data_IF_394275282598
#
_entry.id   IF_394275282598
#
_cell.length_a   1.000
_cell.length_b   1.000
_cell.length_c   1.000
_cell.angle_alpha   90.00
_cell.angle_beta   90.00
_cell.angle_gamma   90.00
#
_symmetry.space_group_name_H-M   'P 1'
#
loop_
_entity.id
_entity.type
_entity.pdbx_description
1 polymer ?
#
# COMPACT_ATOMS: atom_id res chain seq x y z
N UNK A 1 -21.15 -30.59 -8.46
CA UNK A 1 -20.00 -29.92 -8.92
C UNK A 1 -19.14 -28.75 -7.68
N UNK A 2 -18.00 -29.25 -6.72
CA UNK A 2 -17.58 -28.18 -6.07
C UNK A 2 -16.96 -27.40 -6.76
N UNK A 3 -17.47 -26.32 -6.50
CA UNK A 3 -16.29 -24.99 -7.07
C UNK A 3 -15.29 -24.72 -5.84
N UNK A 4 -14.14 -25.02 -6.00
CA UNK A 4 -13.23 -24.50 -5.41
C UNK A 4 -13.37 -23.17 -4.48
N UNK A 5 -13.25 -22.72 -3.47
CA UNK A 5 -13.26 -21.78 -3.04
C UNK A 5 -12.24 -20.40 -3.61
N UNK A 6 -11.53 -20.89 -4.30
CA UNK A 6 -10.23 -20.31 -5.09
C UNK A 6 -11.55 -19.81 -6.33
N UNK A 7 -12.11 -20.73 -7.18
CA UNK A 7 -13.27 -20.44 -8.30
C UNK A 7 -13.90 -19.46 -7.51
N UNK A 8 -14.94 -19.94 -6.61
CA UNK A 8 -15.75 -18.85 -6.14
C UNK A 8 -15.28 -17.17 -5.24
N UNK A 9 -13.85 -17.00 -5.26
CA UNK A 9 -13.20 -15.63 -5.45
C UNK A 9 -12.79 -15.58 -6.16
N UNK A 10 -12.25 -15.96 -7.50
CA UNK A 10 -12.29 -15.94 -8.72
C UNK A 10 -13.26 -15.56 -9.59
N UNK A 11 -14.51 -16.29 -9.35
CA UNK A 11 -16.01 -15.93 -9.91
C UNK A 11 -16.40 -14.18 -9.56
N UNK A 12 -15.90 -13.98 -8.21
CA UNK A 12 -16.38 -12.83 -7.43
C UNK A 12 -15.28 -11.60 -8.25
N UNK A 13 -13.96 -11.88 -8.56
CA UNK A 13 -12.88 -11.41 -9.56
C UNK A 13 -13.76 -11.17 -11.38
N UNK A 14 -13.71 -12.02 -11.63
CA UNK A 14 -14.12 -12.09 -12.91
C UNK A 14 -15.47 -11.33 -13.50
N UNK A 15 -16.62 -10.73 -12.49
CA UNK A 15 -17.97 -10.38 -12.86
C UNK A 15 -17.34 -9.39 -13.00
N UNK A 16 -16.33 -8.80 -12.60
CA UNK A 16 -16.10 -6.91 -13.50
C UNK A 16 -14.87 -6.70 -14.75
N UNK A 17 -14.72 -8.43 -15.11
CA UNK A 17 -14.10 -7.37 -16.19
C UNK A 17 -14.74 -6.78 -17.72
N UNK A 18 -15.64 -6.73 -17.19
CA UNK A 18 -16.63 -6.02 -18.74
C UNK A 18 -16.60 -4.22 -18.57
N UNK A 19 -15.64 -3.60 -19.45
CA UNK A 19 -15.41 -2.08 -19.57
C UNK A 19 -16.99 -2.11 -20.28
N UNK A 20 -17.55 -0.74 -19.68
CA UNK A 20 -18.40 -0.58 -20.56
C UNK A 20 -17.85 0.04 -21.53
N UNK A 21 -18.94 -0.02 -22.90
CA UNK A 21 -18.76 0.32 -24.03
C UNK A 21 -18.52 1.68 -24.39
N UNK A 22 -17.63 2.14 -24.26
CA UNK A 22 -16.66 3.43 -25.09
C UNK A 22 -17.25 3.38 -26.41
N UNK A 23 -17.93 4.50 -26.42
CA UNK A 23 -18.32 4.55 -27.93
C UNK A 23 -17.50 4.88 -29.37
N UNK A 24 -17.31 3.69 -30.13
CA UNK A 24 -16.33 3.64 -31.16
C UNK A 24 -16.76 4.23 -32.33
N UNK A 25 -15.58 5.29 -31.92
CA UNK A 25 -15.27 5.94 -33.43
C UNK A 25 -14.64 5.15 -34.92
N UNK A 26 -15.61 4.86 -36.00
CA UNK A 26 -14.92 4.02 -36.63
C UNK A 26 -14.00 4.73 -37.61
N UNK A 27 -12.65 3.86 -37.54
CA UNK A 27 -12.03 4.00 -39.30
C UNK A 27 -11.85 2.78 -38.87
N UNK A 28 -12.13 1.64 -40.53
CA UNK A 28 -11.59 0.56 -40.97
C UNK A 28 -10.84 0.54 -41.35
N UNK A 29 -9.29 -0.15 -41.92
CA UNK A 29 -8.72 -0.36 -43.12
C UNK A 29 -9.27 -2.30 -42.94
N UNK A 30 -9.12 -2.84 -44.33
CA UNK A 30 -9.53 -4.10 -44.68
C UNK A 30 -8.19 -4.78 -44.89
N UNK A 31 -8.12 -6.09 -43.86
CA UNK A 31 -6.85 -6.95 -44.72
C UNK A 31 -7.47 -8.32 -44.75
N UNK A 32 -7.84 -9.07 -45.96
CA UNK A 32 -7.49 -10.57 -46.23
C UNK A 32 -8.34 -11.79 -45.77
N UNK A 33 -9.15 -11.85 -46.06
CA UNK A 33 -9.69 -13.79 -45.59
C UNK A 33 -9.17 -14.63 -46.27
N UNK A 34 -8.34 -15.85 -45.39
CA UNK A 34 -8.68 -17.22 -46.37
C UNK A 34 -8.67 -18.11 -45.45
N UNK A 35 -9.79 -18.81 -45.92
CA UNK A 35 -10.43 -20.02 -45.56
C UNK A 35 -9.34 -20.88 -45.84
N UNK A 36 -9.91 -22.16 -44.61
CA UNK A 36 -9.63 -23.12 -45.18
C UNK A 36 -9.73 -24.71 -43.97
N UNK A 37 -10.86 -25.32 -44.15
CA UNK A 37 -11.90 -26.22 -43.02
C UNK A 37 -10.23 -27.82 -43.45
N UNK A 38 -10.48 -28.17 -41.96
CA UNK A 38 -10.45 -29.70 -41.99
C UNK A 38 -11.18 -30.74 -41.00
N UNK A 39 -11.80 -31.43 -40.50
CA UNK A 39 -12.63 -31.97 -39.56
C UNK A 39 -12.11 -33.79 -39.15
N UNK A 40 -12.57 -33.48 -37.77
CA UNK A 40 -12.40 -35.11 -37.00
C UNK A 40 -11.73 -35.69 -37.67
N UNK A 41 -11.50 -36.85 -36.68
CA UNK A 41 -11.57 -37.97 -36.12
C UNK A 41 -11.50 -38.41 -34.83
N UNK A 42 -12.33 -39.26 -33.69
CA UNK A 42 -12.21 -40.02 -32.73
C UNK A 42 -11.99 -41.14 -32.89
N UNK A 43 -11.16 -41.46 -31.97
CA UNK A 43 -11.42 -42.88 -31.57
C UNK A 43 -11.13 -43.58 -30.37
N UNK A 44 -11.37 -43.73 -29.63
CA UNK A 44 -11.51 -44.80 -27.88
C UNK A 44 -11.19 -46.32 -28.19
N UNK A 45 -10.47 -46.30 -27.67
CA UNK A 45 -10.25 -47.99 -27.41
C UNK A 45 -9.93 -48.09 -25.62
N UNK A 46 -11.17 -48.90 -25.19
CA UNK A 46 -11.30 -48.68 -23.65
C UNK A 46 -10.09 -50.27 -23.37
N UNK A 47 -9.71 -50.25 -22.05
CA UNK A 47 -9.66 -51.72 -21.44
C UNK A 47 -10.20 -51.53 -20.04
N UNK A 48 -10.93 -51.78 -19.53
CA UNK A 48 -12.16 -52.13 -18.19
C UNK A 48 -11.22 -52.49 -17.42
N UNK A 49 -10.60 -52.02 -16.19
CA UNK A 49 -10.73 -53.09 -15.17
C UNK A 49 -11.50 -52.61 -13.62
N UNK A 50 -12.07 -52.99 -13.49
CA UNK A 50 -13.21 -52.54 -12.68
C UNK A 50 -12.25 -53.14 -11.06
N UNK A 51 -11.79 -52.35 -9.84
CA UNK A 51 -11.44 -52.45 -8.73
C UNK A 51 -12.70 -51.63 -7.73
N UNK A 52 -13.63 -52.39 -7.11
CA UNK A 52 -14.08 -51.57 -6.66
C UNK A 52 -13.89 -50.96 -5.00
N UNK A 53 -13.11 -50.04 -4.58
CA UNK A 53 -13.23 -49.53 -3.44
C UNK A 53 -14.26 -48.58 -3.19
N UNK A 54 -15.11 -48.97 -1.65
CA UNK A 54 -16.07 -48.10 -1.35
C UNK A 54 -14.78 -47.07 -0.94
N UNK A 55 -14.04 -46.36 -1.37
CA UNK A 55 -14.07 -45.24 -0.23
C UNK A 55 -14.86 -44.15 0.12
N UNK A 56 -15.03 -44.03 1.41
CA UNK A 56 -15.66 -43.01 1.98
C UNK A 56 -14.82 -41.46 1.56
N UNK A 57 -15.58 -40.77 0.70
CA UNK A 57 -15.63 -39.56 0.26
C UNK A 57 -15.93 -38.86 1.97
N UNK A 58 -14.73 -38.76 2.95
CA UNK A 58 -14.19 -37.98 3.86
C UNK A 58 -15.34 -36.59 3.32
N UNK A 59 -16.49 -35.87 3.86
CA UNK A 59 -16.38 -34.70 3.14
C UNK A 59 -15.61 -33.98 4.03
N UNK A 60 -15.02 -32.90 3.47
CA UNK A 60 -14.05 -32.03 4.21
C UNK A 60 -14.84 -31.27 4.82
N UNK A 61 -15.33 -31.53 6.43
CA UNK A 61 -15.81 -30.68 7.12
C UNK A 61 -14.81 -29.04 6.96
N UNK A 62 -15.61 -28.32 6.14
CA UNK A 62 -15.52 -27.37 6.31
C UNK A 62 -15.37 -26.19 7.65
N UNK A 63 -13.80 -25.85 7.85
CA UNK A 63 -13.34 -25.77 9.03
C UNK A 63 -14.26 -24.34 8.74
N UNK A 64 -14.27 -23.78 9.89
CA UNK A 64 -15.07 -22.39 10.02
C UNK A 64 -13.77 -21.55 9.37
N UNK A 65 -14.48 -20.68 8.55
CA UNK A 65 -13.07 -19.67 8.52
C UNK A 65 -12.46 -19.20 9.88
N UNK A 66 -11.44 -18.93 9.94
CA UNK A 66 -10.29 -18.28 10.82
C UNK A 66 -10.75 -16.53 11.04
N UNK A 67 -11.33 -15.92 12.29
CA UNK A 67 -11.65 -14.86 12.45
C UNK A 67 -10.52 -13.96 12.09
N UNK A 68 -9.34 -14.29 12.29
CA UNK A 68 -8.24 -13.37 11.82
C UNK A 68 -8.08 -13.01 10.32
N UNK A 69 -8.40 -14.02 9.55
CA UNK A 69 -8.97 -13.44 8.25
C UNK A 69 -9.84 -12.58 7.94
N UNK A 70 -10.63 -12.25 8.40
CA UNK A 70 -11.83 -11.23 8.65
C UNK A 70 -11.39 -10.19 9.37
N UNK A 71 -10.30 -9.97 10.33
CA UNK A 71 -9.71 -8.48 10.63
C UNK A 71 -8.54 -8.17 9.35
N UNK A 72 -8.10 -8.93 8.88
CA UNK A 72 -6.83 -8.58 7.91
C UNK A 72 -7.86 -8.11 6.89
N UNK A 73 -9.09 -8.99 6.24
CA UNK A 73 -9.91 -8.31 5.11
C UNK A 73 -10.16 -6.71 5.49
N UNK A 74 -10.97 -6.33 6.50
CA UNK A 74 -11.49 -5.54 6.75
C UNK A 74 -10.71 -4.77 6.85
N UNK A 75 -9.25 -4.94 7.46
CA UNK A 75 -7.97 -3.98 7.49
C UNK A 75 -7.68 -3.44 6.18
N UNK A 76 -7.37 -4.16 5.30
CA UNK A 76 -7.37 -3.75 3.99
C UNK A 76 -8.53 -3.22 3.49
N UNK A 77 -9.81 -3.78 3.76
CA UNK A 77 -10.60 -2.95 3.25
C UNK A 77 -10.97 -1.76 3.88
N UNK A 78 -10.57 -1.45 4.86
CA UNK A 78 -10.15 0.28 5.50
C UNK A 78 -9.28 1.09 4.73
N UNK A 79 -8.08 0.56 3.91
CA UNK A 79 -7.30 1.51 3.77
C UNK A 79 -7.47 1.48 1.44
N UNK A 80 -8.23 0.61 1.20
CA UNK A 80 -8.68 0.67 -0.21
C UNK A 80 -9.83 1.70 -0.04
N UNK A 81 -10.76 1.36 0.93
CA UNK A 81 -11.67 2.82 1.05
C UNK A 81 -10.90 4.27 0.97
N UNK A 82 -10.27 4.13 1.91
CA UNK A 82 -9.07 5.15 1.77
C UNK A 82 -8.97 5.36 0.41
N UNK A 83 -8.18 4.95 0.05
CA UNK A 83 -7.33 5.14 -1.45
C UNK A 83 -8.28 5.40 -2.39
N UNK A 84 -8.88 4.43 -2.58
CA UNK A 84 -10.41 4.87 -3.79
C UNK A 84 -10.78 6.27 -3.37
N UNK A 85 -11.35 6.52 -2.36
CA UNK A 85 -12.02 7.93 -2.34
C UNK A 85 -10.86 8.85 -2.70
N UNK A 86 -9.54 8.89 -2.41
CA UNK A 86 -9.05 9.70 -3.04
C UNK A 86 -8.57 10.33 -3.30
N UNK A 87 -8.33 9.39 -4.82
CA UNK A 87 -8.32 8.89 -5.72
C UNK A 87 -9.45 9.84 -6.60
N UNK A 88 -10.76 9.14 -6.24
CA UNK A 88 -11.86 9.81 -6.70
C UNK A 88 -11.73 11.43 -6.66
N UNK A 89 -11.58 12.31 -5.29
CA UNK A 89 -11.87 13.16 -5.04
C UNK A 89 -10.08 14.42 -5.73
N UNK A 90 -9.30 13.75 -5.68
CA UNK A 90 -8.21 13.84 -6.55
C UNK A 90 -8.52 13.95 -8.08
N UNK A 91 -8.93 13.64 -8.41
CA UNK A 91 -9.31 13.28 -10.04
C UNK A 91 -10.48 14.23 -10.79
N UNK A 92 -11.52 14.42 -9.30
CA UNK A 92 -12.50 15.59 -8.98
C UNK A 92 -11.53 16.76 -9.59
N UNK A 93 -10.88 17.23 -8.65
CA UNK A 93 -10.23 18.06 -8.38
C UNK A 93 -9.36 18.84 -9.79
N UNK A 94 -8.08 17.44 -9.51
CA UNK A 94 -7.07 17.82 -10.77
C UNK A 94 -6.94 17.14 -12.36
N UNK A 95 -7.58 17.49 -12.97
CA UNK A 95 -7.68 17.77 -14.67
C UNK A 95 -6.61 17.53 -15.55
N UNK A 96 -6.56 17.47 -16.67
CA UNK A 96 -5.63 17.80 -17.66
C UNK A 96 -4.24 18.86 -17.35
N UNK A 97 -5.46 19.60 -17.07
CA UNK A 97 -4.29 21.48 -17.57
C UNK A 97 -3.47 21.46 -15.79
N UNK A 98 -4.08 20.33 -14.95
CA UNK A 98 -3.44 20.42 -13.39
C UNK A 98 -2.04 19.74 -13.56
N UNK A 99 -2.18 18.89 -14.67
CA UNK A 99 -1.06 17.49 -14.31
C UNK A 99 0.19 18.71 -15.65
N UNK A 100 -0.48 18.94 -16.36
CA UNK A 100 0.75 19.64 -17.73
C UNK A 100 0.99 21.41 -16.75
N UNK A 101 0.74 21.61 -16.06
CA UNK A 101 1.25 22.77 -15.23
C UNK A 101 2.29 22.50 -14.85
N UNK A 102 2.82 21.48 -14.64
CA UNK A 102 3.91 21.06 -13.87
C UNK A 102 4.86 20.00 -14.66
N UNK A 103 4.52 20.13 -15.82
CA UNK A 103 5.37 19.82 -17.25
C UNK A 103 5.32 18.12 -17.17
N UNK A 104 3.84 17.11 -16.57
CA UNK A 104 3.69 15.61 -16.63
C UNK A 104 2.89 15.85 -17.81
N UNK A 105 3.47 14.46 -18.98
CA UNK A 105 2.66 14.70 -19.82
C UNK A 105 1.15 14.00 -20.08
N UNK A 106 0.87 13.89 -20.58
CA UNK A 106 -0.92 13.44 -20.84
C UNK A 106 -1.06 12.08 -20.27
N UNK A 107 0.14 11.15 -20.71
CA UNK A 107 -0.04 9.54 -20.40
C UNK A 107 -0.46 9.67 -18.79
N UNK A 108 0.38 10.34 -17.83
CA UNK A 108 0.32 10.34 -16.32
C UNK A 108 -1.13 10.37 -16.26
N UNK A 109 -1.92 11.19 -16.30
CA UNK A 109 -3.08 11.81 -16.24
C UNK A 109 -4.24 10.38 -16.24
N UNK A 110 -3.58 9.52 -17.73
CA UNK A 110 -3.92 7.97 -17.92
C UNK A 110 -3.96 7.14 -16.44
N UNK A 111 -2.82 7.06 -16.30
CA UNK A 111 -2.10 6.09 -15.26
C UNK A 111 -3.18 6.24 -13.81
N UNK A 112 -2.84 7.67 -13.43
CA UNK A 112 -3.76 8.18 -12.32
C UNK A 112 -4.95 7.19 -12.27
N UNK A 113 -5.84 7.08 -14.03
CA UNK A 113 -7.34 7.08 -13.72
C UNK A 113 -7.23 5.82 -13.68
N UNK A 114 -6.13 4.74 -14.09
CA UNK A 114 -6.13 3.81 -13.96
C UNK A 114 -5.63 2.81 -12.45
N UNK A 115 -4.87 3.68 -11.47
CA UNK A 115 -5.21 3.35 -10.06
C UNK A 115 -6.24 3.24 -9.50
N UNK A 116 -6.96 4.66 -9.87
CA UNK A 116 -8.71 4.57 -9.66
C UNK A 116 -9.60 3.46 -9.32
N UNK A 117 -9.10 3.11 -10.45
CA UNK A 117 -10.49 2.12 -11.16
C UNK A 117 -9.78 1.15 -10.57
N UNK A 118 -8.54 0.65 -10.12
CA UNK A 118 -7.53 -0.45 -9.58
C UNK A 118 -8.50 -0.40 -8.01
N UNK A 119 -8.18 0.48 -7.69
CA UNK A 119 -8.62 0.76 -6.01
C UNK A 119 -10.02 0.51 -5.99
N UNK A 120 -10.80 0.63 -6.88
CA UNK A 120 -12.65 0.32 -6.75
C UNK A 120 -12.67 -0.77 -6.98
N UNK A 121 -11.64 -1.81 -7.92
CA UNK A 121 -12.06 -2.52 -8.26
C UNK A 121 -11.64 -3.85 -6.73
N UNK A 122 -10.55 -3.30 -5.95
CA UNK A 122 -10.07 -4.06 -4.80
C UNK A 122 -11.15 -3.57 -3.73
N UNK A 123 -11.59 -3.04 -3.04
CA UNK A 123 -12.64 -2.56 -2.70
C UNK A 123 -13.93 -3.55 -3.09
N UNK A 124 -14.07 -3.50 -4.08
CA UNK A 124 -15.33 -4.59 -4.47
C UNK A 124 -15.07 -5.81 -4.20
N UNK A 125 -13.92 -6.29 -4.55
CA UNK A 125 -13.49 -7.67 -4.45
C UNK A 125 -13.58 -7.97 -2.68
N UNK A 126 -12.74 -7.27 -2.05
CA UNK A 126 -12.67 -7.09 -0.52
C UNK A 126 -14.00 -7.62 -0.08
N UNK A 127 -14.80 -6.65 -0.39
CA UNK A 127 -15.99 -6.74 -0.06
C UNK A 127 -17.08 -7.81 -0.40
N UNK A 128 -16.75 -8.50 -1.76
CA UNK A 128 -17.16 -10.01 -2.13
C UNK A 128 -16.57 -10.71 -1.42
N UNK A 129 -15.11 -10.86 -1.04
CA UNK A 129 -14.60 -12.09 -0.90
C UNK A 129 -14.83 -12.39 0.83
N UNK A 130 -15.30 -10.84 1.71
CA UNK A 130 -15.79 -11.09 2.63
C UNK A 130 -17.02 -11.72 3.33
N UNK A 131 -18.27 -10.93 2.53
CA UNK A 131 -19.69 -11.63 2.24
C UNK A 131 -19.39 -12.87 1.89
N UNK A 132 -18.64 -13.76 0.80
CA UNK A 132 -18.37 -14.97 0.36
C UNK A 132 -17.96 -15.90 1.59
N UNK A 133 -16.95 -15.42 2.13
CA UNK A 133 -16.31 -16.12 3.54
C UNK A 133 -16.80 -16.10 4.53
N UNK A 134 -17.55 -15.10 5.07
CA UNK A 134 -17.73 -14.90 6.41
C UNK A 134 -19.29 -14.60 6.75
N UNK A 135 -20.01 -14.24 5.50
CA UNK A 135 -21.63 -13.66 5.43
C UNK A 135 -21.72 -12.37 5.22
N UNK A 136 -22.97 -12.24 4.53
CA UNK A 136 -23.21 -10.56 4.68
C UNK A 136 -23.03 -9.34 5.49
N UNK A 137 -22.67 -8.40 5.26
CA UNK A 137 -22.88 -7.20 5.86
C UNK A 137 -21.89 -7.14 7.33
N UNK A 138 -20.20 -8.15 7.31
CA UNK A 138 -19.36 -8.51 7.88
C UNK A 138 -18.13 -7.29 7.32
N UNK A 139 -18.45 -6.72 6.24
CA UNK A 139 -17.46 -5.68 5.63
C UNK A 139 -17.57 -4.07 5.98
N UNK A 140 -16.30 -3.75 6.46
CA UNK A 140 -16.76 -2.47 7.01
C UNK A 140 -17.07 -1.43 5.91
N UNK A 141 -18.01 -0.13 6.30
CA UNK A 141 -18.36 0.87 5.45
C UNK A 141 -16.86 1.93 5.50
N UNK A 142 -16.83 2.20 3.95
CA UNK A 142 -16.00 3.48 4.19
C UNK A 142 -16.14 4.70 5.37
N UNK A 143 -14.89 4.92 5.94
CA UNK A 143 -14.75 5.92 6.68
C UNK A 143 -14.81 7.52 6.04
N UNK A 144 -14.92 8.72 6.90
CA UNK A 144 -15.18 9.76 6.62
C UNK A 144 -13.67 10.61 6.68
N UNK A 145 -12.96 11.65 5.57
CA UNK A 145 -11.61 11.43 5.08
C UNK A 145 -11.94 13.24 5.55
N UNK A 146 -10.20 13.59 5.84
CA UNK A 146 -9.82 15.09 5.59
C UNK A 146 -8.52 15.18 4.58
N UNK A 147 -8.93 15.48 3.27
CA UNK A 147 -8.03 15.72 2.18
C UNK A 147 -7.67 17.18 2.46
N UNK A 148 -7.84 18.06 2.81
CA UNK A 148 -7.55 19.44 2.86
C UNK A 148 -5.96 19.71 2.18
N UNK A 149 -5.21 18.81 2.84
CA UNK A 149 -3.61 19.23 3.05
C UNK A 149 -3.53 18.06 2.02
N UNK A 150 -3.86 17.36 1.88
CA UNK A 150 -3.20 15.87 0.76
C UNK A 150 -4.01 16.34 -0.74
N UNK A 151 -4.59 16.86 -0.59
CA UNK A 151 -5.28 17.60 -2.01
C UNK A 151 -5.22 19.02 -2.11
N UNK A 152 -4.35 19.84 -1.49
CA UNK A 152 -3.92 21.39 -1.43
C UNK A 152 -3.92 21.75 -3.14
N UNK A 153 -2.64 21.05 -3.52
CA UNK A 153 -2.50 21.27 -4.73
C UNK A 153 -1.97 19.67 -5.74
N UNK A 154 -1.57 19.69 -7.32
CA UNK A 154 -1.21 18.35 -7.68
C UNK A 154 -0.51 17.82 -7.42
N UNK A 155 0.67 19.05 -6.65
CA UNK A 155 2.02 18.02 -5.90
C UNK A 155 1.69 17.77 -4.89
N UNK A 156 0.83 17.95 -3.83
CA UNK A 156 0.32 17.20 -2.59
C UNK A 156 -0.09 15.91 -3.37
N UNK A 157 -1.25 16.49 -4.05
CA UNK A 157 -1.81 15.19 -4.50
C UNK A 157 -0.75 13.54 -5.22
N UNK A 158 -0.02 14.37 -5.89
CA UNK A 158 0.97 13.26 -6.63
C UNK A 158 1.80 12.45 -5.11
N UNK A 159 2.13 13.78 -4.60
CA UNK A 159 3.43 13.41 -2.76
C UNK A 159 2.75 12.29 -2.03
N UNK A 160 0.93 12.67 -1.77
CA UNK A 160 0.18 11.60 -0.64
C UNK A 160 -0.83 10.36 -1.74
N UNK A 161 -0.34 10.58 -2.82
CA UNK A 161 -0.93 9.47 -3.69
C UNK A 161 0.68 8.10 -3.38
N UNK A 162 1.63 8.72 -3.68
CA UNK A 162 3.07 7.92 -3.22
C UNK A 162 3.02 7.13 -2.17
N UNK A 163 2.55 8.17 -1.18
CA UNK A 163 2.50 7.70 0.03
C UNK A 163 1.28 6.50 0.31
N UNK A 164 0.45 6.57 -0.10
CA UNK A 164 -0.52 6.11 0.19
C UNK A 164 -0.20 4.47 -0.48
N UNK A 165 0.18 4.47 -1.88
CA UNK A 165 0.13 2.97 -2.53
C UNK A 165 1.50 2.44 -1.53
N UNK A 166 2.32 3.05 -1.55
CA UNK A 166 3.46 2.53 -0.69
C UNK A 166 2.76 1.45 0.59
N UNK A 167 2.23 2.93 1.26
CA UNK A 167 1.36 2.25 2.68
C UNK A 167 0.60 1.02 2.00
N UNK A 168 -0.14 0.99 1.18
CA UNK A 168 -0.68 -0.46 0.47
C UNK A 168 0.21 -1.83 0.44
N UNK A 169 1.70 -1.46 -0.16
CA UNK A 169 2.42 -2.45 -0.48
C UNK A 169 2.83 -3.04 1.12
N UNK A 170 2.75 -1.93 1.77
CA UNK A 170 3.45 -2.32 3.28
C UNK A 170 2.25 -2.75 4.26
N UNK A 171 1.11 -2.67 4.18
CA UNK A 171 -0.13 -3.06 4.81
C UNK A 171 -0.27 -4.76 4.06
N UNK A 172 -0.24 -5.31 2.62
CA UNK A 172 -0.71 -6.15 2.24
C UNK A 172 1.07 -7.13 2.73
N UNK A 173 2.39 -6.64 2.69
CA UNK A 173 3.39 -7.61 3.09
C UNK A 173 3.22 -7.80 4.24
N UNK A 174 2.73 -6.86 4.97
CA UNK A 174 2.97 -7.40 6.74
C UNK A 174 1.72 -8.46 7.47
N UNK A 175 0.23 -8.05 6.26
CA UNK A 175 -1.08 -8.49 6.00
C UNK A 175 -0.73 -10.39 6.01
N UNK A 176 0.35 -10.43 5.03
CA UNK A 176 -0.21 -11.92 4.09
C UNK A 176 0.62 -12.97 5.13
N UNK A 177 1.32 -12.95 6.08
CA UNK A 177 1.58 -13.77 7.28
C UNK A 177 0.47 -14.18 7.82
N UNK A 178 -0.58 -13.33 8.35
CA UNK A 178 -1.65 -13.67 9.14
C UNK A 178 -2.60 -14.22 8.51
N UNK A 179 -2.38 -14.26 7.20
CA UNK A 179 -3.69 -14.77 6.44
C UNK A 179 -3.62 -16.57 6.72
N UNK A 180 -4.46 -17.03 7.61
CA UNK A 180 -4.66 -18.98 7.40
C UNK A 180 -5.68 -19.04 6.27
N UNK A 181 -6.50 -18.94 5.40
CA UNK A 181 -6.93 -19.33 4.49
C UNK A 181 -5.94 -19.03 2.77
N UNK A 182 -5.45 -19.90 2.31
CA UNK A 182 -4.78 -19.98 1.25
C UNK A 182 -5.33 -19.35 0.01
N UNK A 183 -6.53 -19.17 0.12
CA UNK A 183 -7.24 -18.54 -1.64
C UNK A 183 -7.79 -17.38 -0.89
N UNK A 184 -7.54 -16.94 0.18
CA UNK A 184 -7.44 -15.15 0.60
C UNK A 184 -5.86 -15.15 0.48
N UNK A 185 -4.99 -15.80 1.00
CA UNK A 185 -3.44 -15.13 0.82
C UNK A 185 -2.94 -15.27 -0.45
N UNK A 186 -3.56 -16.23 -1.74
CA UNK A 186 -3.34 -15.60 -3.05
C UNK A 186 -3.97 -14.78 -3.20
N UNK A 187 -5.22 -14.01 -3.24
CA UNK A 187 -5.60 -12.48 -3.67
C UNK A 187 -5.24 -11.54 -2.59
N UNK A 188 -4.57 -12.02 -1.94
CA UNK A 188 -3.59 -10.68 -1.55
C UNK A 188 -2.72 -10.54 -1.91
N UNK A 189 -1.92 -11.84 -2.18
CA UNK A 189 -0.97 -11.45 -2.95
C UNK A 189 -0.68 -11.08 -4.63
N UNK A 190 -1.95 -11.06 -5.28
CA UNK A 190 -2.20 -10.45 -6.65
C UNK A 190 -2.56 -9.21 -6.17
N UNK A 191 -3.09 -8.53 -5.24
CA UNK A 191 -2.85 -7.14 -4.85
C UNK A 191 -1.97 -6.89 -4.93
N UNK A 192 -1.06 -7.27 -3.70
CA UNK A 192 0.13 -6.97 -3.66
C UNK A 192 0.91 -6.25 -4.65
N UNK A 193 1.00 -7.13 -5.48
CA UNK A 193 1.89 -6.84 -6.63
C UNK A 193 1.30 -5.52 -7.66
N UNK A 194 -0.17 -5.56 -8.00
CA UNK A 194 -0.69 -4.21 -8.14
C UNK A 194 -0.32 -3.20 -7.47
N UNK A 195 -0.31 -2.71 -6.53
CA UNK A 195 0.29 -1.75 -5.50
C UNK A 195 1.41 -1.74 -5.46
N UNK A 196 2.30 -2.51 -5.79
CA UNK A 196 3.80 -2.44 -6.17
C UNK A 196 4.18 -1.65 -7.57
N UNK A 197 3.31 -2.23 -8.57
CA UNK A 197 3.19 -1.24 -9.36
C UNK A 197 2.57 0.27 -9.68
N UNK A 198 1.59 0.69 -8.81
CA UNK A 198 1.47 1.91 -9.10
C UNK A 198 2.22 2.72 -8.11
N UNK A 199 2.42 2.50 -6.48
CA UNK A 199 3.89 2.25 -5.91
C UNK A 199 4.89 2.95 -7.04
N UNK A 200 5.29 1.96 -8.24
CA UNK A 200 6.52 1.51 -8.98
C UNK A 200 6.64 3.32 -9.92
N UNK A 201 5.37 3.46 -10.20
CA UNK A 201 5.33 4.80 -11.17
C UNK A 201 4.89 5.94 -10.55
N UNK A 202 4.14 5.77 -9.59
CA UNK A 202 4.47 6.94 -8.31
C UNK A 202 6.09 7.22 -8.10
N UNK A 203 6.31 6.58 -7.97
CA UNK A 203 7.98 6.72 -7.32
C UNK A 203 9.10 7.89 -8.46
N UNK A 204 8.24 7.53 -9.38
CA UNK A 204 9.44 8.11 -10.85
C UNK A 204 8.65 9.49 -10.51
N UNK A 205 7.72 9.53 -10.52
CA UNK A 205 6.90 11.24 -9.92
C UNK A 205 7.82 11.94 -9.27
N UNK A 206 7.97 11.07 -8.35
CA UNK A 206 8.02 11.88 -6.84
C UNK A 206 10.26 11.89 -7.03
N UNK A 207 10.65 11.41 -8.15
CA UNK A 207 12.28 11.34 -7.95
C UNK A 207 12.70 10.23 -7.48
N UNK A 208 12.50 9.22 -6.99
CA UNK A 208 12.79 8.48 -6.17
C UNK A 208 12.72 7.32 -7.48
N UNK A 209 13.66 5.77 -7.36
CA UNK A 209 13.50 5.11 -8.40
C UNK A 209 12.22 3.76 -8.41
N UNK A 210 12.08 3.86 -9.40
CA UNK A 210 10.57 2.65 -9.39
C UNK A 210 10.77 1.60 -8.38
N UNK A 211 11.81 0.71 -7.99
CA UNK A 211 12.20 0.04 -7.60
C UNK A 211 13.51 0.76 -6.29
N UNK A 212 12.95 1.20 -5.24
CA UNK A 212 13.72 1.70 -4.41
C UNK A 212 14.65 0.75 -3.78
N UNK A 213 14.56 0.24 -4.04
CA UNK A 213 14.66 -0.85 -2.65
C UNK A 213 15.15 -2.55 -3.61
N UNK A 214 15.87 -3.23 -3.02
CA UNK A 214 15.55 -5.05 -3.61
C UNK A 214 14.55 -5.51 -2.19
N UNK A 215 13.88 -5.28 -1.34
CA UNK A 215 12.92 -5.85 -1.02
C UNK A 215 11.92 -4.43 0.11
N UNK A 216 10.52 -4.47 -0.52
CA UNK A 216 9.62 -3.86 0.43
C UNK A 216 10.31 -3.79 1.60
N UNK A 217 9.13 -3.02 2.52
CA UNK A 217 9.04 -2.66 4.47
C UNK A 217 7.96 -3.39 4.59
N UNK A 218 7.39 -4.39 5.04
CA UNK A 218 6.38 -4.92 5.54
C UNK A 218 5.91 -3.97 6.68
N UNK A 219 4.69 -3.95 6.82
CA UNK A 219 4.26 -3.00 8.78
C UNK A 219 3.07 -4.04 9.17
N UNK A 220 3.46 -3.81 10.60
CA UNK A 220 2.12 -4.43 11.30
C UNK A 220 0.96 -3.39 10.99
N UNK A 221 -0.45 -3.75 11.35
CA UNK A 221 -1.81 -2.76 11.20
C UNK A 221 -0.94 -1.80 11.97
N UNK A 222 -0.82 -1.55 13.10
CA UNK A 222 -0.90 -0.10 13.83
C UNK A 222 -0.05 0.80 13.32
N UNK A 223 1.05 0.35 12.61
CA UNK A 223 2.38 1.40 12.31
C UNK A 223 1.23 2.02 10.97
N UNK A 224 0.21 1.41 9.89
CA UNK A 224 0.25 1.06 8.87
C UNK A 224 -1.11 2.55 9.02
N UNK A 225 -1.84 2.01 10.59
CA UNK A 225 -2.99 2.65 11.03
C UNK A 225 -2.53 3.94 11.15
N UNK A 226 -1.35 4.32 11.53
CA UNK A 226 -0.85 5.32 11.89
C UNK A 226 -0.56 6.32 10.98
N UNK A 227 0.08 5.61 9.43
CA UNK A 227 0.57 6.53 8.41
C UNK A 227 -0.66 6.73 7.82
N UNK A 228 -1.81 6.31 7.89
CA UNK A 228 -3.22 6.86 7.32
C UNK A 228 -4.25 7.78 8.44
N UNK A 229 -3.80 7.54 9.71
CA UNK A 229 -4.31 8.45 10.71
C UNK A 229 -4.91 9.95 10.41
N UNK A 230 -3.81 10.68 9.70
CA UNK A 230 -4.04 11.92 8.92
C UNK A 230 -4.90 12.25 8.60
N UNK A 231 -5.17 11.67 7.24
CA UNK A 231 -6.21 11.48 6.75
C UNK A 231 -7.68 10.77 6.59
N UNK A 232 -7.99 10.56 7.79
CA UNK A 232 -8.97 9.53 8.38
C UNK A 232 -9.60 10.75 9.62
N UNK A 233 -10.77 11.16 8.68
CA UNK A 233 -11.77 12.03 10.02
C UNK A 233 -12.20 11.20 11.38
N UNK A 234 -12.96 10.44 10.66
CA UNK A 234 -13.70 9.39 11.86
C UNK A 234 -14.26 8.05 10.89
N UNK A 235 -14.79 7.10 11.23
CA UNK A 235 -15.15 5.70 11.08
C UNK A 235 -16.66 5.07 11.70
N UNK A 236 -17.05 4.84 11.09
CA UNK A 236 -18.57 4.49 11.77
C UNK A 236 -18.56 3.36 12.54
N UNK A 237 -17.02 2.59 12.49
CA UNK A 237 -16.31 1.32 13.22
C UNK A 237 -15.26 1.62 14.06
N UNK A 238 -14.79 0.73 15.12
CA UNK A 238 -13.41 0.72 15.74
C UNK A 238 -12.36 0.38 14.81
N UNK A 239 -11.77 1.13 14.44
CA UNK A 239 -10.51 0.38 14.37
C UNK A 239 -9.49 -0.40 14.69
N UNK A 240 -8.57 -1.28 13.86
CA UNK A 240 -8.23 -2.32 14.55
C UNK A 240 -6.94 -1.94 15.77
N UNK A 241 -6.31 -1.05 15.32
CA UNK A 241 -5.30 -0.43 16.18
C UNK A 241 -5.53 1.22 16.63
N UNK A 242 -5.38 1.42 17.44
CA UNK A 242 -5.03 3.25 17.85
C UNK A 242 -3.68 3.74 17.08
N UNK A 243 -4.13 4.69 16.70
CA UNK A 243 -2.37 5.08 15.53
C UNK A 243 -1.58 5.74 16.87
N UNK A 244 -0.23 5.62 16.49
CA UNK A 244 0.84 6.20 17.56
C UNK A 244 0.69 7.61 16.96
N UNK A 245 1.34 8.48 17.87
CA UNK A 245 1.12 9.92 18.07
C UNK A 245 2.49 9.75 16.32
N UNK A 246 1.54 10.94 15.85
CA UNK A 246 2.36 11.24 14.29
C UNK A 246 4.18 12.02 14.67
N UNK A 247 4.79 12.16 13.90
CA UNK A 247 6.02 12.52 14.02
C UNK A 247 5.59 13.70 12.79
N UNK A 248 6.16 14.89 13.10
CA UNK A 248 5.89 16.48 12.73
C UNK A 248 6.65 17.59 12.53
N UNK A 249 6.13 18.57 11.52
CA UNK A 249 7.36 19.56 11.46
C UNK A 249 7.54 20.61 11.98
N UNK A 250 8.48 21.58 12.78
CA UNK A 250 8.39 23.08 13.18
C UNK A 250 8.70 24.14 11.69
N UNK A 251 8.01 25.11 11.34
CA UNK A 251 8.17 25.68 10.31
C UNK A 251 9.01 25.45 9.12
N UNK A 252 8.09 24.20 8.71
CA UNK A 252 8.39 23.52 7.46
C UNK A 252 9.98 22.42 7.43
N UNK A 253 10.60 22.19 8.79
CA UNK A 253 11.48 21.48 9.33
C UNK A 253 11.10 20.02 9.80
N UNK A 254 11.15 19.26 9.42
CA UNK A 254 11.02 18.20 10.56
C UNK A 254 10.86 16.80 9.71
N UNK A 255 10.31 15.80 10.10
CA UNK A 255 10.28 14.40 10.20
C UNK A 255 8.92 14.23 9.76
N UNK A 256 8.18 13.89 8.74
CA UNK A 256 6.97 13.79 8.46
C UNK A 256 7.09 12.73 7.20
N UNK A 257 6.06 12.07 6.42
CA UNK A 257 5.77 11.08 5.61
C UNK A 257 5.86 12.30 4.57
N UNK A 258 6.57 11.77 3.50
CA UNK A 258 7.09 12.78 2.30
C UNK A 258 7.92 13.67 2.57
N UNK A 259 8.64 13.73 3.24
CA UNK A 259 10.45 14.34 3.76
C UNK A 259 10.96 13.74 2.75
N UNK A 260 11.95 15.11 1.91
CA UNK A 260 13.02 14.48 1.33
C UNK A 260 14.24 14.17 2.74
N UNK A 261 15.40 13.67 2.61
CA UNK A 261 15.79 13.16 3.30
C UNK A 261 17.76 12.74 2.90
N UNK A 262 18.54 13.48 3.58
CA UNK A 262 19.96 12.94 2.69
C UNK A 262 20.66 12.01 4.18
N UNK A 263 21.16 11.02 3.02
CA UNK A 263 22.54 10.34 3.78
C UNK A 263 23.60 11.03 5.43
N UNK A 264 23.23 10.46 6.20
CA UNK A 264 24.01 11.46 7.43
C UNK A 264 24.00 13.02 8.00
N UNK A 265 22.74 13.24 6.93
CA UNK A 265 21.92 14.51 7.72
C UNK A 265 21.08 14.57 8.74
N UNK A 266 21.34 15.38 9.29
CA UNK A 266 19.93 15.84 10.65
C UNK A 266 19.40 16.40 10.72
N UNK A 267 17.94 15.56 10.97
CA UNK A 267 16.65 16.19 11.07
C UNK A 267 15.86 16.30 12.36
N UNK A 268 15.09 17.44 12.31
CA UNK A 268 14.67 17.63 13.61
C UNK A 268 13.09 16.52 14.08
N UNK A 269 13.54 16.21 15.01
CA UNK A 269 12.05 15.41 15.48
C UNK A 269 10.71 16.31 15.99
N UNK A 270 9.64 16.12 15.68
CA UNK A 270 8.39 17.17 16.35
C UNK A 270 7.30 16.50 16.53
N UNK A 271 6.40 16.55 17.23
CA UNK A 271 5.41 15.92 17.78
C UNK A 271 4.26 16.43 17.91
N UNK A 272 3.19 16.01 16.97
CA UNK A 272 2.04 16.88 17.74
C UNK A 272 1.84 16.95 19.17
N UNK A 273 1.21 18.15 19.15
CA UNK A 273 1.12 18.21 21.10
C UNK A 273 2.21 19.33 21.77
N UNK A 274 3.57 19.78 21.44
CA UNK A 274 4.34 20.29 22.34
C UNK A 274 4.74 19.14 23.14
N UNK A 275 5.03 18.01 22.80
CA UNK A 275 6.34 17.17 23.46
C UNK A 275 7.16 17.68 23.55
N UNK A 276 7.81 18.85 24.86
CA UNK A 276 9.20 19.41 24.69
C UNK A 276 9.55 17.91 25.01
N UNK A 277 10.30 17.29 24.63
CA UNK A 277 11.09 15.70 25.02
C UNK A 277 12.16 17.05 25.60
N UNK A 278 12.58 16.42 26.89
CA UNK A 278 13.89 17.08 27.64
C UNK A 278 14.82 15.97 27.20
N UNK A 279 16.16 16.63 27.56
CA UNK A 279 17.40 16.04 27.15
C UNK A 279 17.64 14.39 27.70
N UNK A 280 16.91 14.65 28.79
CA UNK A 280 16.61 13.24 29.78
C UNK A 280 15.81 11.99 28.87
N UNK A 281 14.67 12.33 28.46
CA UNK A 281 13.63 11.83 27.79
C UNK A 281 14.55 11.52 26.46
N UNK A 282 15.17 12.13 25.75
CA UNK A 282 15.99 11.87 24.53
C UNK A 282 16.84 11.14 24.67
N UNK A 283 17.40 10.79 25.79
CA UNK A 283 18.53 9.97 26.20
C UNK A 283 17.94 8.72 25.85
N UNK A 284 16.74 8.20 26.40
CA UNK A 284 16.07 6.98 26.54
C UNK A 284 15.13 6.93 25.26
N UNK A 285 15.89 7.71 24.48
CA UNK A 285 15.00 6.82 22.91
C UNK A 285 15.81 6.87 21.77
N UNK A 286 15.07 6.79 20.54
CA UNK A 286 16.39 6.25 19.64
C UNK A 286 15.15 6.49 18.37
N UNK A 287 15.80 6.67 17.27
CA UNK A 287 14.91 6.69 16.05
C UNK A 287 15.41 5.53 15.92
N UNK A 288 14.48 4.65 14.92
CA UNK A 288 14.83 2.92 14.39
C UNK A 288 13.88 3.32 12.55
N UNK A 289 14.97 2.92 12.39
CA UNK A 289 15.02 3.24 10.58
C UNK A 289 14.78 1.77 10.11
N UNK A 290 13.99 1.40 9.06
CA UNK A 290 13.41 0.62 8.69
C UNK A 290 13.52 0.60 7.04
N UNK A 291 14.39 -0.38 6.37
CA UNK A 291 14.61 -0.53 5.20
C UNK A 291 14.53 -1.90 4.48
N UNK A 292 13.85 -2.51 3.78
CA UNK A 292 13.50 -3.45 3.09
C UNK A 292 13.37 -4.48 4.46
N UNK A 293 14.04 -5.82 4.46
CA UNK A 293 13.86 -6.93 5.04
C UNK A 293 15.48 -6.84 6.21
N UNK A 294 15.89 -5.34 5.97
CA UNK A 294 17.79 -5.66 6.09
C UNK A 294 17.22 -5.21 7.86
N UNK A 295 18.96 -5.74 8.07
CA UNK A 295 18.75 -5.14 9.75
C UNK A 295 18.74 -3.73 9.82
N UNK A 296 17.67 -3.08 10.81
CA UNK A 296 17.59 -2.48 11.42
C UNK A 296 18.46 -1.04 11.87
N UNK A 297 18.13 -0.18 11.60
CA UNK A 297 19.84 1.26 11.95
C UNK A 297 18.70 1.85 13.12
N UNK A 298 19.77 2.05 14.29
CA UNK A 298 19.26 2.72 15.56
C UNK A 298 20.01 3.99 15.95
N UNK A 299 19.68 5.24 15.64
CA UNK A 299 20.44 6.40 15.72
C UNK A 299 20.20 7.56 16.76
N UNK A 300 20.72 7.10 17.80
CA UNK A 300 20.04 7.91 19.53
C UNK A 300 19.73 9.58 18.57
N UNK A 301 18.44 9.94 19.81
CA UNK A 301 18.23 11.21 19.23
C UNK A 301 18.96 12.04 20.15
N UNK A 302 19.73 13.26 19.65
CA UNK A 302 19.98 14.52 19.97
C UNK A 302 19.20 15.44 20.43
N UNK A 303 20.05 16.35 21.17
CA UNK A 303 19.55 17.50 21.18
C UNK A 303 19.98 18.17 20.43
N UNK A 304 19.69 19.53 19.82
CA UNK A 304 20.08 20.36 18.32
C UNK A 304 19.37 21.72 18.92
N UNK A 305 19.73 22.97 18.12
CA UNK A 305 19.52 24.19 18.13
C UNK A 305 17.59 24.29 18.27
N UNK A 306 17.14 23.21 17.55
CA UNK A 306 15.71 23.32 17.51
C UNK A 306 15.16 22.42 18.00
N UNK A 307 15.87 21.14 18.77
CA UNK A 307 14.30 20.43 19.78
C UNK A 307 15.68 19.00 19.67
N UNK A 308 14.58 17.71 19.68
CA UNK A 308 15.16 16.37 19.46
C UNK A 308 15.37 16.09 17.88
N UNK A 309 16.25 15.79 17.38
CA UNK A 309 17.01 15.27 16.43
C UNK A 309 17.45 14.22 16.19
N UNK A 310 17.57 13.64 14.77
CA UNK A 310 17.99 12.49 14.47
C UNK A 310 19.17 12.29 13.07
N UNK A 311 20.17 11.50 12.97
CA UNK A 311 21.06 11.80 12.30
C UNK A 311 20.07 9.96 10.97
N UNK A 312 20.11 10.59 9.85
CA UNK A 312 19.80 9.43 8.92
C UNK A 312 21.12 8.33 8.80
N UNK A 313 21.58 7.31 8.93
CA UNK A 313 22.04 6.21 8.80
C UNK A 313 22.62 6.46 7.41
N UNK A 314 24.10 6.22 7.46
CA UNK A 314 24.71 5.98 5.70
C UNK A 314 24.16 4.48 5.15
N UNK A 315 23.68 3.84 6.32
CA UNK A 315 23.29 2.46 5.88
C UNK A 315 22.55 2.07 4.63
N UNK A 316 21.19 3.37 4.92
CA UNK A 316 20.28 3.54 3.88
C UNK A 316 20.65 4.18 2.27
N UNK A 317 21.65 4.08 1.68
CA UNK A 317 22.54 3.99 0.95
C UNK A 317 23.04 2.51 0.62
N UNK A 318 23.49 1.67 2.01
CA UNK A 318 24.11 0.39 1.34
C UNK A 318 23.49 -0.69 0.33
N UNK A 319 22.27 -0.18 -0.24
CA UNK A 319 21.47 -1.34 -1.06
C UNK A 319 20.73 -0.60 -2.19
N UNK A 320 21.12 0.58 -2.37
CA UNK A 320 20.37 1.21 -3.21
C UNK A 320 18.67 1.97 -2.54
N UNK A 321 18.64 1.86 -1.80
CA UNK A 321 17.70 2.33 -1.31
C UNK A 321 17.33 3.85 -0.84
N UNK A 322 16.04 3.93 -1.73
CA UNK A 322 15.75 5.43 -1.91
C UNK A 322 14.43 5.73 -1.01
N UNK A 323 13.76 5.39 0.06
CA UNK A 323 13.48 5.44 0.76
C UNK A 323 13.25 4.40 1.97
N UNK A 324 12.81 5.00 3.41
CA UNK A 324 12.68 4.30 4.44
C UNK A 324 11.32 4.54 5.25
N UNK A 325 11.13 3.60 6.45
CA UNK A 325 10.10 4.07 7.70
C UNK A 325 11.30 4.28 8.64
N UNK A 326 10.46 5.24 9.77
CA UNK A 326 11.17 5.96 10.65
C UNK A 326 10.47 5.70 11.75
N UNK A 327 11.04 5.25 13.02
CA UNK A 327 10.02 5.36 14.37
C UNK A 327 10.80 5.90 15.19
N UNK A 328 9.86 6.45 16.11
CA UNK A 328 10.51 7.04 17.74
C UNK A 328 10.65 6.03 18.41
N UNK A 329 11.74 4.96 19.33
CA UNK A 329 11.16 3.44 20.21
C UNK A 329 12.03 3.95 21.20
N UNK A 330 11.54 3.67 22.71
CA UNK A 330 12.14 3.91 23.84
C UNK A 330 12.79 2.47 24.40
N UNK A 331 13.35 1.60 24.16
CA UNK A 331 14.31 0.41 24.26
C UNK A 331 14.97 -0.11 22.91
N UNK A 332 15.60 -0.67 23.77
CA UNK A 332 16.95 -1.07 22.62
C UNK A 332 16.46 -2.40 21.87
N UNK A 333 15.13 -2.35 21.93
CA UNK A 333 14.50 -3.49 20.51
C UNK A 333 14.37 -2.74 18.88
N UNK A 334 14.09 -3.36 17.93
CA UNK A 334 13.70 -3.37 16.62
C UNK A 334 12.49 -3.23 16.76
N UNK A 335 11.66 -2.69 16.08
CA UNK A 335 10.04 -3.05 15.67
C UNK A 335 9.76 -4.14 14.90
N UNK A 336 8.86 -4.68 15.14
CA UNK A 336 8.79 -6.15 14.53
C UNK A 336 7.76 -6.14 14.22
N UNK A 337 7.06 -6.90 12.88
CA UNK A 337 5.40 -6.85 12.45
C UNK A 337 4.46 -7.06 12.98
N UNK A 338 4.87 -8.13 14.53
CA UNK A 338 4.43 -8.19 15.49
C UNK A 338 4.12 -7.79 16.87
N UNK A 339 5.61 -6.86 17.28
CA UNK A 339 6.09 -6.14 18.44
C UNK A 339 6.05 -4.80 17.98
N UNK A 340 4.95 -3.92 18.95
CA UNK A 340 5.56 -2.46 18.57
C UNK A 340 5.35 -1.79 19.71
N UNK A 341 5.49 -2.22 20.36
CA UNK A 341 5.39 -1.85 22.20
C UNK A 341 6.15 -0.63 22.60
N UNK A 342 7.61 -1.21 21.82
CA UNK A 342 8.52 -0.04 22.07
C UNK A 342 7.87 1.01 21.14
N UNK A 343 7.38 1.31 20.43
CA UNK A 343 7.20 2.45 19.55
C UNK A 343 6.61 3.65 20.22
N UNK A 344 7.20 4.96 20.28
CA UNK A 344 6.56 5.60 20.96
C UNK A 344 5.73 6.89 19.93
N UNK A 345 6.39 6.82 18.93
CA UNK A 345 5.84 8.00 17.76
C UNK A 345 5.84 7.03 16.01
N UNK A 346 5.47 8.04 15.54
CA UNK A 346 5.65 7.53 13.85
C UNK A 346 4.58 6.18 13.20
N UNK A 347 5.01 5.71 12.81
CA UNK A 347 6.05 5.85 11.55
C UNK A 347 6.29 6.95 10.94
N UNK A 348 7.49 7.47 10.39
CA UNK A 348 7.17 8.33 8.70
C UNK A 348 8.12 7.70 7.98
N UNK A 349 7.13 7.95 6.42
CA UNK A 349 7.66 7.06 5.02
C UNK A 349 8.40 7.92 4.69
N UNK A 350 9.56 8.25 4.69
CA UNK A 350 10.90 9.23 4.22
C UNK A 350 11.43 8.64 2.85
N UNK A 351 11.55 9.68 1.80
CA UNK A 351 12.12 9.19 0.54
C UNK A 351 13.91 10.30 0.54
N UNK A 352 14.54 9.38 0.40
CA UNK A 352 16.08 9.15 0.40
C UNK A 352 16.75 9.75 -0.66
N UNK A 353 16.96 10.96 -1.40
CA UNK A 353 17.31 11.44 -1.74
C UNK A 353 19.53 11.51 -1.66
N UNK A 354 19.93 11.46 -3.00
CA UNK A 354 21.31 12.24 -3.44
C UNK A 354 21.01 13.95 -2.70
N UNK A 355 21.79 14.18 -2.18
CA UNK A 355 21.90 15.89 -1.85
C UNK A 355 22.17 16.64 -2.79
N UNK A 356 20.88 16.70 -3.48
CA UNK A 356 21.40 17.81 -4.40
C UNK A 356 21.87 19.08 -4.10
N UNK A 357 22.55 19.11 -4.50
CA UNK A 357 22.99 20.58 -4.73
C UNK A 357 22.06 21.51 -5.11
N UNK A 358 21.77 22.49 -3.84
CA UNK A 358 20.92 23.64 -4.07
C UNK A 358 21.76 24.41 -5.38
N UNK A 359 20.78 24.67 -6.58
CA UNK A 359 21.90 24.83 -7.47
C UNK A 359 20.89 24.41 -8.29
N UNK A 360 19.71 25.16 -9.26
CA UNK A 360 19.48 25.46 -10.88
C UNK A 360 18.21 24.54 -11.05
N UNK A 361 16.93 25.08 -11.34
CA UNK A 361 16.29 24.30 -12.36
C UNK A 361 16.57 24.60 -13.88
N UNK A 362 15.94 24.30 -14.74
CA UNK A 362 16.11 23.68 -15.93
C UNK A 362 16.67 22.66 -15.86
N UNK A 363 15.87 21.20 -16.16
CA UNK A 363 16.12 20.55 -17.80
C UNK A 363 14.65 20.89 -18.51
N UNK A 364 14.98 21.29 -19.96
CA UNK A 364 14.38 20.85 -20.61
C UNK A 364 13.83 19.84 -21.36
#
# INVERSE_FOLDING_TARGET
MLASTLASLLFAAAAFAAPAPAEASADAVPVGNTTEDASLNASAASVANQNTSEGTQAAASSAAPAPIDLTVLNFALTLEHLEATYYQEGLSKFGLDAFSSIGLPNFVLQQFKTIAADESIHVTFLQNAIAATFGMNLAVPKCTYNFDGALANIQSFITFAAILEKTGVQAYDGGVKLIVNDDIKTAAATIATVEGRHSSFLNLLTGAGPAPGPFDTPLGIRPVISIAAGLIKSCPYTLPAMPFPALTTVDGSGLTSGTPVASGSTIPLMFTGGMGMSATDAALLSCNWVFGVEPQVRTSIQMGSNGPECQVPSEIQKAAFTQAVVFVVNESRDVALDDDKNVVAGPATVFVGSAKASGSANRK
#
